data_IF_832431745262
#
_entry.id   IF_832431745262
#
_cell.length_a   1.000
_cell.length_b   1.000
_cell.length_c   1.000
_cell.angle_alpha   90.00
_cell.angle_beta   90.00
_cell.angle_gamma   90.00
#
_symmetry.space_group_name_H-M   'P 1'
#
loop_
_entity.id
_entity.type
_entity.pdbx_description
1 polymer ?
#
# COMPACT_ATOMS: atom_id res chain seq x y z
N UNK A 1 9.04 -18.49 42.83
CA UNK A 1 9.28 -18.85 41.32
C UNK A 1 8.26 -18.55 39.89
N UNK A 2 9.24 -16.72 39.67
CA UNK A 2 9.03 -16.20 38.10
C UNK A 2 9.23 -16.75 36.86
N UNK A 3 7.47 -17.44 36.34
CA UNK A 3 7.88 -18.07 34.72
C UNK A 3 7.73 -16.77 34.02
N UNK A 4 8.59 -16.52 33.49
CA UNK A 4 9.33 -15.80 32.53
C UNK A 4 9.01 -16.49 31.43
N UNK A 5 7.70 -16.40 30.92
CA UNK A 5 7.44 -17.37 29.71
C UNK A 5 8.15 -16.01 28.31
N UNK A 6 9.47 -16.88 28.42
CA UNK A 6 9.96 -16.75 27.12
C UNK A 6 9.33 -16.86 25.74
N UNK A 7 8.59 -15.39 25.37
CA UNK A 7 8.05 -15.39 23.92
C UNK A 7 9.49 -15.67 22.80
N UNK A 8 9.63 -16.93 22.77
CA UNK A 8 10.39 -17.68 21.33
C UNK A 8 9.53 -17.21 20.44
N UNK A 9 10.03 -16.00 19.71
CA UNK A 9 9.45 -15.35 18.57
C UNK A 9 9.59 -16.53 17.59
N UNK A 10 8.81 -17.63 17.12
CA UNK A 10 9.29 -18.75 16.01
C UNK A 10 9.67 -17.62 14.94
N UNK A 11 10.82 -17.80 14.46
CA UNK A 11 10.90 -17.11 13.12
C UNK A 11 10.08 -17.82 11.81
N UNK A 12 9.15 -16.99 11.65
CA UNK A 12 7.84 -17.50 11.01
C UNK A 12 6.78 -17.09 11.54
N UNK A 13 6.37 -16.45 12.76
CA UNK A 13 5.10 -16.16 13.34
C UNK A 13 5.10 -14.58 13.51
N UNK A 14 6.23 -13.43 12.58
CA UNK A 14 6.27 -12.77 12.95
C UNK A 14 5.22 -11.49 12.18
N UNK A 15 4.93 -10.40 12.51
CA UNK A 15 3.69 -9.68 11.83
C UNK A 15 3.85 -9.55 10.24
N UNK A 16 5.07 -9.78 9.87
CA UNK A 16 5.93 -10.10 8.49
C UNK A 16 5.94 -11.22 7.91
N UNK A 17 5.75 -12.20 8.64
CA UNK A 17 5.43 -13.63 8.23
C UNK A 17 4.57 -13.64 6.38
N UNK A 18 4.84 -14.46 5.79
CA UNK A 18 3.94 -15.15 4.46
C UNK A 18 2.66 -15.42 5.23
N UNK A 19 2.53 -16.23 5.80
CA UNK A 19 1.77 -17.02 6.20
C UNK A 19 0.14 -15.90 6.95
N UNK A 20 1.16 -14.94 8.33
CA UNK A 20 0.02 -14.10 8.68
C UNK A 20 -0.38 -13.31 7.55
N UNK A 21 0.50 -12.97 6.49
CA UNK A 21 0.36 -11.95 5.78
C UNK A 21 -1.06 -12.31 4.83
N UNK A 22 -1.09 -13.55 4.41
CA UNK A 22 -1.79 -14.16 3.72
C UNK A 22 -3.48 -14.97 4.86
N UNK A 23 -3.28 -14.95 6.05
CA UNK A 23 -4.32 -14.97 6.42
C UNK A 23 -5.04 -14.00 6.88
N UNK A 24 -4.27 -12.83 7.17
CA UNK A 24 -5.06 -10.96 7.26
C UNK A 24 -5.11 -11.14 5.54
N UNK A 25 -4.62 -11.17 4.52
CA UNK A 25 -5.35 -11.18 3.12
C UNK A 25 -6.60 -11.72 2.56
N UNK A 26 -6.84 -12.86 3.41
CA UNK A 26 -7.94 -14.15 3.19
C UNK A 26 -9.10 -12.78 3.71
N UNK A 27 -9.15 -12.98 4.99
CA UNK A 27 -9.79 -12.10 5.65
C UNK A 27 -10.18 -10.52 5.38
N UNK A 28 -9.58 -10.02 5.42
CA UNK A 28 -9.78 -8.74 4.47
C UNK A 28 -10.47 -8.78 2.67
N UNK A 29 -10.14 -10.28 2.24
CA UNK A 29 -11.12 -10.70 1.05
C UNK A 29 -12.50 -10.91 1.58
N UNK A 30 -12.57 -11.57 2.49
CA UNK A 30 -14.04 -11.79 3.26
C UNK A 30 -14.80 -10.72 3.69
N UNK A 31 -13.98 -10.16 4.59
CA UNK A 31 -14.94 -8.99 5.31
C UNK A 31 -15.25 -7.86 3.24
N UNK A 32 -14.52 -7.92 2.56
CA UNK A 32 -14.53 -6.54 1.85
C UNK A 32 -15.86 -6.46 0.75
N UNK A 33 -16.06 -7.83 0.87
CA UNK A 33 -17.80 -8.41 -0.59
C UNK A 33 -17.15 -7.83 -1.78
N UNK A 34 -16.01 -7.55 -1.87
CA UNK A 34 -15.11 -7.24 -3.25
C UNK A 34 -14.57 -8.34 -3.85
N UNK A 35 -15.07 -8.75 -5.52
CA UNK A 35 -14.68 -10.28 -5.97
C UNK A 35 -13.19 -9.54 -6.96
N UNK A 36 -12.52 -9.44 -6.09
CA UNK A 36 -10.64 -8.99 -6.64
C UNK A 36 -9.94 -9.91 -6.42
N UNK A 37 -8.68 -10.44 -6.94
CA UNK A 37 -7.63 -11.50 -6.82
C UNK A 37 -7.03 -11.76 -5.34
N UNK A 38 -6.80 -12.78 -4.22
CA UNK A 38 -6.00 -12.62 -3.35
C UNK A 38 -5.17 -11.57 -3.20
N UNK A 39 -4.02 -11.74 -4.42
CA UNK A 39 -3.17 -10.73 -4.74
C UNK A 39 -3.18 -9.70 -4.47
N UNK A 40 -4.51 -9.13 -4.29
CA UNK A 40 -4.84 -7.42 -4.28
C UNK A 40 -4.64 -6.82 -3.04
N UNK A 41 -5.09 -8.35 -2.23
CA UNK A 41 -5.65 -8.03 -0.42
C UNK A 41 -3.84 -8.50 0.16
N UNK A 42 -3.07 -8.88 -0.62
CA UNK A 42 -1.84 -9.54 0.22
C UNK A 42 -0.92 -8.21 0.15
N UNK A 43 -1.01 -7.41 -1.39
CA UNK A 43 -0.01 -5.93 -1.50
C UNK A 43 -1.02 -5.36 -0.13
N UNK A 44 -2.08 -5.23 -0.56
CA UNK A 44 -2.84 -3.97 1.07
C UNK A 44 -2.15 -4.39 2.13
N UNK A 45 -2.40 -5.84 2.54
CA UNK A 45 -2.27 -6.56 3.76
C UNK A 45 -0.51 -6.13 4.49
N UNK A 46 0.31 -6.10 3.49
CA UNK A 46 1.59 -6.06 3.32
C UNK A 46 1.79 -4.47 3.80
N UNK A 47 0.81 -3.49 3.19
CA UNK A 47 0.93 -1.41 2.95
C UNK A 47 0.47 -1.61 4.55
N UNK A 48 -0.68 -2.06 4.91
CA UNK A 48 -1.35 -1.99 6.26
C UNK A 48 -0.27 -2.59 7.77
N UNK A 49 -0.02 -3.17 7.24
CA UNK A 49 1.19 -4.08 8.40
C UNK A 49 2.56 -3.63 8.18
N UNK A 50 3.11 -2.78 7.36
CA UNK A 50 4.32 -1.94 7.34
C UNK A 50 4.31 -0.74 8.19
N UNK A 51 3.01 -0.59 8.46
CA UNK A 51 2.63 0.98 9.82
C UNK A 51 2.81 1.90 8.50
N UNK A 52 2.30 1.88 7.31
CA UNK A 52 2.32 2.60 6.60
C UNK A 52 0.25 2.78 6.64
N UNK A 53 -0.03 3.62 7.39
CA UNK A 53 -1.66 3.83 7.31
C UNK A 53 -2.00 4.79 5.57
N UNK A 54 -2.80 4.12 5.70
CA UNK A 54 -3.52 4.38 3.97
C UNK A 54 -3.93 5.50 4.05
N UNK A 55 -3.07 6.21 3.35
CA UNK A 55 -3.45 7.88 2.99
C UNK A 55 -3.87 8.11 2.23
N UNK A 56 -4.29 6.78 0.97
CA UNK A 56 -4.29 6.90 -0.10
C UNK A 56 -6.38 6.66 -0.49
N UNK A 57 -7.31 6.30 0.72
CA UNK A 57 -8.56 6.41 0.64
C UNK A 57 -9.02 7.27 1.55
N UNK A 58 -8.77 8.19 2.13
CA UNK A 58 -9.07 9.34 2.78
C UNK A 58 -9.03 10.29 1.16
N UNK A 59 -10.55 10.72 1.13
CA UNK A 59 -11.01 11.50 -0.12
C UNK A 59 -9.77 12.88 0.12
N UNK A 60 -8.89 13.43 0.60
CA UNK A 60 -8.69 14.81 0.92
C UNK A 60 -7.32 15.24 -0.67
N UNK A 61 -8.22 15.24 -1.61
CA UNK A 61 -6.94 16.35 -2.46
C UNK A 61 -6.31 16.72 -2.17
N UNK A 62 -4.78 16.60 -1.94
CA UNK A 62 -3.78 17.16 -1.63
C UNK A 62 -3.93 17.69 -3.33
N UNK A 63 -3.58 19.73 -3.24
CA UNK A 63 -3.83 20.37 -4.43
C UNK A 63 -2.75 19.53 -5.43
N UNK A 64 -2.92 19.41 -6.72
CA UNK A 64 -2.09 19.06 -7.33
C UNK A 64 -0.82 20.17 -7.26
N UNK A 65 0.14 20.09 -6.76
CA UNK A 65 1.63 21.13 -7.03
C UNK A 65 1.56 20.68 -8.40
N UNK A 66 1.49 22.02 -9.10
CA UNK A 66 1.30 22.20 -10.89
C UNK A 66 3.43 21.62 -10.47
N UNK A 67 3.07 20.73 -11.39
CA UNK A 67 4.27 20.35 -12.14
C UNK A 67 5.26 21.02 -12.45
N UNK A 68 6.33 21.78 -12.43
CA UNK A 68 7.32 22.61 -12.72
C UNK A 68 7.96 21.48 -14.15
N UNK A 69 6.60 21.82 -15.25
CA UNK A 69 7.14 21.74 -16.84
C UNK A 69 8.38 21.78 -16.65
N UNK A 70 10.04 21.07 -17.02
CA UNK A 70 10.97 21.73 -17.71
C UNK A 70 10.56 22.54 -18.66
N UNK A 71 11.49 23.49 -19.22
CA UNK A 71 11.78 23.99 -20.12
C UNK A 71 11.60 23.33 -21.72
N UNK A 72 12.17 21.96 -22.02
CA UNK A 72 12.29 21.43 -22.76
C UNK A 72 10.94 20.80 -23.04
N UNK A 73 10.07 20.25 -22.18
CA UNK A 73 8.38 19.74 -22.16
C UNK A 73 7.96 20.83 -22.74
N UNK A 74 8.17 22.40 -22.68
CA UNK A 74 6.97 23.66 -22.82
C UNK A 74 6.63 24.11 -24.47
N UNK A 75 8.23 23.79 -25.06
CA UNK A 75 9.12 23.95 -26.26
C UNK A 75 8.16 22.80 -27.54
N UNK A 76 8.50 21.11 -27.29
CA UNK A 76 8.16 20.64 -27.56
C UNK A 76 6.19 21.02 -27.84
N UNK A 77 5.70 20.89 -26.68
CA UNK A 77 4.23 21.17 -26.61
C UNK A 77 3.72 22.60 -27.49
N UNK A 78 4.56 23.34 -27.42
CA UNK A 78 3.88 24.92 -28.26
C UNK A 78 4.33 24.46 -30.33
N UNK A 79 5.33 23.43 -29.97
CA UNK A 79 5.40 23.71 -31.82
C UNK A 79 4.30 23.18 -32.64
N UNK A 80 3.52 22.61 -31.94
CA UNK A 80 2.07 22.14 -32.80
C UNK A 80 0.78 22.95 -33.31
N UNK A 81 1.19 24.36 -32.48
CA UNK A 81 -0.35 25.31 -32.44
C UNK A 81 0.75 26.84 -33.43
N UNK A 82 1.05 26.41 -34.23
CA UNK A 82 1.17 27.19 -35.41
C UNK A 82 0.70 26.69 -37.04
N UNK A 83 -0.60 26.18 -37.11
CA UNK A 83 -1.54 26.69 -38.39
C UNK A 83 -3.03 27.46 -38.38
#
# INVERSE_FOLDING_TARGET
MSNAAKTGLQPGHGPQSVDFINQFAETMRAESGVDLPHDYFVAEARMRLSGGGVHHLSGKAAKPAKPETSACFDAWAKAGHNG
#
